data_IF_886789502018
#
_entry.id   IF_886789502018
#
_cell.length_a   1.000
_cell.length_b   1.000
_cell.length_c   1.000
_cell.angle_alpha   90.00
_cell.angle_beta   90.00
_cell.angle_gamma   90.00
#
_symmetry.space_group_name_H-M   'P 1'
#
loop_
_entity.id
_entity.type
_entity.pdbx_description
1 polymer ?
#
# COMPACT_ATOMS: atom_id res chain seq x y z
N UNK A 1 7.51 7.13 24.73
CA UNK A 1 7.81 5.60 23.76
C UNK A 1 9.01 5.24 23.57
N UNK A 2 9.44 3.85 24.20
CA UNK A 2 10.61 3.59 23.89
C UNK A 2 10.51 3.41 22.31
N UNK A 3 11.58 3.33 21.61
CA UNK A 3 11.62 3.24 20.17
C UNK A 3 11.49 1.69 20.27
N UNK A 4 10.55 0.41 19.63
CA UNK A 4 9.78 -0.48 19.85
C UNK A 4 10.91 -1.58 19.01
N UNK A 5 12.12 -1.05 18.57
CA UNK A 5 13.05 -1.56 17.51
C UNK A 5 14.55 -1.83 18.22
N UNK A 6 15.46 -2.62 17.62
CA UNK A 6 16.79 -2.14 17.51
C UNK A 6 17.05 -1.38 16.13
N UNK A 7 18.73 -0.95 16.29
CA UNK A 7 18.66 -0.71 14.94
C UNK A 7 19.57 -1.64 14.34
N UNK A 8 19.53 -2.56 14.38
CA UNK A 8 19.87 -3.70 13.13
C UNK A 8 18.49 -4.38 12.71
N UNK A 9 17.09 -4.52 13.36
CA UNK A 9 15.91 -4.69 12.76
C UNK A 9 15.23 -3.71 11.96
N UNK A 10 15.52 -2.24 12.66
CA UNK A 10 15.55 -1.45 10.95
C UNK A 10 16.06 -1.11 10.36
N UNK A 11 17.40 -1.78 10.18
CA UNK A 11 18.09 -1.81 9.62
C UNK A 11 17.86 -3.04 8.41
N UNK A 12 17.38 -4.29 8.71
CA UNK A 12 17.35 -5.61 8.03
C UNK A 12 15.37 -5.17 7.24
N UNK A 13 14.55 -4.25 7.66
CA UNK A 13 13.81 -4.34 7.20
C UNK A 13 13.89 -3.09 6.06
N UNK A 14 14.58 -1.96 6.02
CA UNK A 14 15.14 -1.59 4.77
C UNK A 14 15.88 -2.22 4.13
N UNK A 15 16.74 -3.38 4.11
CA UNK A 15 17.52 -3.70 3.40
C UNK A 15 16.56 -5.02 2.58
N UNK A 16 15.83 -5.61 2.84
CA UNK A 16 14.43 -6.38 2.83
C UNK A 16 13.64 -5.49 1.48
N UNK A 17 13.53 -4.28 2.00
CA UNK A 17 12.92 -3.30 0.68
C UNK A 17 13.73 -3.11 -0.33
N UNK A 18 14.83 -2.80 -0.46
CA UNK A 18 15.77 -2.36 -0.89
C UNK A 18 15.76 -3.31 -2.14
N UNK A 19 16.33 -4.76 -1.70
CA UNK A 19 16.63 -6.17 -2.07
C UNK A 19 15.22 -6.34 -3.04
N UNK A 20 13.91 -6.21 -2.25
CA UNK A 20 12.56 -6.40 -3.59
C UNK A 20 12.45 -5.21 -4.66
N UNK A 21 12.89 -4.08 -4.42
CA UNK A 21 12.59 -3.15 -5.15
C UNK A 21 13.76 -1.71 -4.96
N UNK A 22 14.75 -2.55 -5.88
CA UNK A 22 16.06 -1.51 -6.14
C UNK A 22 15.56 -1.00 -7.85
N UNK A 23 16.25 0.45 -7.52
CA UNK A 23 16.23 1.61 -8.14
C UNK A 23 15.58 1.34 -9.71
N UNK A 24 16.34 0.65 -10.35
CA UNK A 24 16.54 0.07 -11.67
C UNK A 24 14.83 -0.59 -12.05
N UNK A 25 14.57 -1.74 -10.82
CA UNK A 25 13.08 -2.60 -10.73
C UNK A 25 11.79 -1.55 -10.83
N UNK A 26 12.25 -0.32 -10.24
CA UNK A 26 10.96 0.72 -9.85
C UNK A 26 10.66 1.76 -11.03
N UNK A 27 11.69 1.90 -11.64
CA UNK A 27 11.85 2.84 -13.05
C UNK A 27 11.23 1.82 -14.13
N UNK A 28 11.22 0.34 -14.16
CA UNK A 28 10.72 -0.86 -14.88
C UNK A 28 9.80 -1.19 -14.96
N UNK A 29 8.97 -1.31 -13.55
CA UNK A 29 7.38 -1.78 -13.24
C UNK A 29 6.25 -1.60 -13.42
N UNK A 30 5.46 -2.90 -13.91
CA UNK A 30 4.25 -3.22 -14.08
C UNK A 30 3.16 -2.43 -12.95
N UNK A 31 2.26 -1.85 -13.72
CA UNK A 31 1.23 -1.65 -13.07
C UNK A 31 0.59 -2.55 -12.01
N UNK A 32 0.11 -3.93 -12.50
CA UNK A 32 0.14 -5.24 -11.47
C UNK A 32 1.43 -5.08 -10.44
N UNK A 33 2.88 -5.57 -10.71
CA UNK A 33 4.23 -5.03 -9.17
C UNK A 33 3.62 -3.98 -8.51
N UNK A 34 3.22 -2.90 -9.16
CA UNK A 34 2.52 -1.40 -8.40
C UNK A 34 1.16 -1.58 -7.77
N UNK A 35 0.58 -2.47 -8.15
CA UNK A 35 -0.91 -2.62 -7.06
C UNK A 35 -1.52 -4.00 -7.58
N UNK A 36 -1.69 -5.10 -7.07
CA UNK A 36 -2.10 -6.43 -6.82
C UNK A 36 -2.72 -6.53 -5.43
N UNK A 37 -3.59 -7.53 -5.64
CA UNK A 37 -4.64 -7.81 -4.65
C UNK A 37 -3.74 -9.71 -4.22
N UNK A 38 -2.57 -9.84 -4.60
CA UNK A 38 -1.50 -10.76 -3.97
C UNK A 38 -0.59 -10.50 -2.60
N UNK A 39 -0.75 -9.18 -2.01
CA UNK A 39 0.40 -8.85 -0.74
C UNK A 39 1.38 -9.18 -1.47
N UNK A 40 1.66 -8.83 -2.85
CA UNK A 40 3.27 -8.96 -3.19
C UNK A 40 3.71 -7.54 -3.85
N UNK A 41 2.41 -6.68 -3.94
CA UNK A 41 2.70 -5.26 -4.74
C UNK A 41 3.65 -3.88 -3.86
N UNK A 42 4.34 -3.74 -4.72
CA UNK A 42 4.66 -2.15 -4.20
C UNK A 42 3.94 -1.71 -3.09
N UNK A 43 2.63 -1.12 -3.01
CA UNK A 43 2.06 -0.08 -2.54
C UNK A 43 1.71 -1.02 -1.29
N UNK A 44 1.69 -2.79 -1.06
CA UNK A 44 1.49 -3.44 -0.13
C UNK A 44 2.97 -3.49 0.83
N UNK A 45 4.18 -3.35 0.48
CA UNK A 45 5.35 -3.54 0.28
C UNK A 45 5.59 -1.73 1.62
N UNK A 46 4.76 -0.97 0.81
CA UNK A 46 5.12 0.39 1.95
C UNK A 46 3.76 0.45 2.71
N UNK A 47 3.03 -0.59 2.97
CA UNK A 47 1.77 -0.16 4.13
C UNK A 47 1.97 -0.94 4.92
N UNK A 48 2.86 -2.32 5.00
CA UNK A 48 2.84 -3.26 5.91
C UNK A 48 4.12 -3.78 5.94
N UNK A 49 4.81 -4.21 5.07
CA UNK A 49 6.17 -4.41 5.60
C UNK A 49 7.45 -3.39 5.46
N UNK A 50 7.33 -2.04 5.13
CA UNK A 50 7.99 -0.88 5.95
C UNK A 50 7.44 0.06 7.36
N UNK A 51 6.67 -1.30 7.98
CA UNK A 51 5.76 -0.46 9.09
C UNK A 51 6.20 0.68 9.83
N UNK A 52 7.83 0.35 10.31
CA UNK A 52 8.47 0.86 11.70
C UNK A 52 9.43 1.53 10.62
N UNK A 53 9.77 1.53 9.12
CA UNK A 53 10.72 2.54 8.84
C UNK A 53 10.23 3.72 8.09
N UNK A 54 8.31 3.68 7.88
CA UNK A 54 8.20 5.07 7.18
C UNK A 54 6.64 4.47 6.50
N UNK A 55 5.78 3.45 6.84
CA UNK A 55 4.89 3.07 6.06
C UNK A 55 3.74 3.81 6.18
N UNK A 56 2.84 3.65 4.98
CA UNK A 56 1.85 4.57 4.49
C UNK A 56 0.47 3.45 4.81
N UNK A 57 0.38 3.49 6.23
CA UNK A 57 -0.56 2.94 7.17
C UNK A 57 -1.73 3.52 6.36
N UNK A 58 -2.86 2.90 6.37
CA UNK A 58 -4.59 3.47 6.93
C UNK A 58 -5.58 2.19 6.36
N UNK A 59 -6.73 2.40 6.36
CA UNK A 59 -7.95 1.33 5.48
C UNK A 59 -8.02 1.20 4.36
N UNK A 60 -7.62 2.57 3.31
CA UNK A 60 -7.78 2.34 1.83
C UNK A 60 -6.76 2.53 1.21
N UNK A 61 -6.29 1.94 0.26
CA UNK A 61 -5.19 1.95 -0.61
C UNK A 61 -5.65 3.34 -1.76
N UNK A 62 -7.17 4.26 -1.40
CA UNK A 62 -7.09 5.34 -2.19
C UNK A 62 -6.10 6.39 -2.32
N UNK A 63 -5.03 5.97 -1.19
CA UNK A 63 -3.76 7.20 -1.06
C UNK A 63 -2.93 6.90 -2.19
N UNK A 64 -2.59 5.94 -2.86
CA UNK A 64 -2.07 5.60 -3.94
C UNK A 64 -2.24 5.65 -5.27
N UNK A 65 -3.84 6.65 -4.96
CA UNK A 65 -4.21 7.28 -6.63
C UNK A 65 -4.42 5.72 -7.93
N UNK A 66 -3.80 4.99 -7.60
CA UNK A 66 -3.32 3.45 -8.68
C UNK A 66 -4.00 2.75 -7.93
N UNK A 67 -4.81 2.31 -7.92
CA UNK A 67 -5.13 0.93 -6.84
C UNK A 67 -5.70 -0.23 -7.44
N UNK A 68 -5.47 -1.25 -7.49
CA UNK A 68 -6.61 -2.32 -7.29
C UNK A 68 -7.59 -2.15 -6.86
N UNK A 69 -9.32 -2.61 -7.70
CA UNK A 69 -10.61 -2.55 -6.93
C UNK A 69 -11.32 -3.73 -7.65
N UNK A 70 -11.74 -4.43 -6.70
CA UNK A 70 -12.72 -5.34 -7.11
C UNK A 70 -13.68 -5.01 -7.27
N UNK A 71 -14.60 -6.12 -8.19
CA UNK A 71 -15.56 -5.70 -8.77
C UNK A 71 -16.70 -5.21 -8.32
N UNK A 72 -17.42 -4.02 -8.50
CA UNK A 72 -18.39 -3.76 -7.87
C UNK A 72 -19.79 -4.91 -7.88
N UNK A 73 -20.09 -5.24 -6.50
CA UNK A 73 -20.80 -6.23 -6.19
C UNK A 73 -22.42 -5.39 -7.04
N UNK A 74 -23.01 -5.88 -7.63
CA UNK A 74 -24.69 -5.43 -7.89
C UNK A 74 -25.44 -5.33 -6.52
N UNK A 75 -24.70 -5.85 -5.45
CA UNK A 75 -25.35 -5.15 -4.62
C UNK A 75 -25.05 -4.29 -4.01
N UNK A 76 -26.35 -3.33 -3.63
CA UNK A 76 -25.86 -2.13 -3.03
C UNK A 76 -24.78 -1.81 -1.98
N UNK A 77 -24.01 -1.05 -1.87
CA UNK A 77 -23.24 -1.19 -0.58
C UNK A 77 -24.17 -0.65 0.32
N UNK A 78 -24.12 -1.22 1.72
CA UNK A 78 -24.87 -1.05 3.07
C UNK A 78 -24.46 0.07 3.09
N UNK A 79 -25.34 0.79 3.81
CA UNK A 79 -25.58 2.44 4.12
C UNK A 79 -24.39 2.51 5.07
N UNK A 80 -23.25 3.11 4.82
CA UNK A 80 -22.20 3.42 6.24
C UNK A 80 -22.13 5.06 5.85
N UNK A 81 -21.92 5.83 6.55
CA UNK A 81 -22.34 7.29 6.65
C UNK A 81 -21.36 7.71 5.88
N UNK A 82 -20.76 7.63 4.94
CA UNK A 82 -19.56 8.51 4.85
C UNK A 82 -20.29 9.50 3.55
N UNK A 83 -20.29 10.60 3.42
CA UNK A 83 -20.68 11.56 2.78
C UNK A 83 -20.05 11.40 1.57
N UNK A 84 -20.55 10.65 0.53
CA UNK A 84 -20.50 10.82 -1.12
C UNK A 84 -20.29 11.88 -1.34
N UNK A 85 -19.33 12.58 -1.77
CA UNK A 85 -19.51 14.40 -2.57
C UNK A 85 -19.66 13.07 -4.24
N UNK A 86 -21.23 13.19 -4.62
CA UNK A 86 -20.87 13.28 -6.32
C UNK A 86 -20.76 14.49 -6.84
N UNK A 87 -19.99 14.45 -7.65
CA UNK A 87 -19.62 15.37 -8.82
C UNK A 87 -20.53 15.23 -9.67
N UNK A 88 -21.41 16.12 -9.55
CA UNK A 88 -22.44 15.88 -11.11
C UNK A 88 -22.05 16.91 -11.88
N UNK A 89 -21.40 15.82 -13.40
CA UNK A 89 -21.44 17.34 -14.32
C UNK A 89 -22.47 17.49 -14.74
#
# INVERSE_FOLDING_TARGET
>A
MPFQFTPEEFQAIQDDFLNAWPIERLKAMTLEEYSNRDKTSFTYWLEFKSRWTGSIRGGSSLKFLVYNRSERSDVPPKKSNSRIIQVKT
#
